data_IF_952001046973
#
_entry.id   IF_952001046973
#
_cell.length_a   1.000
_cell.length_b   1.000
_cell.length_c   1.000
_cell.angle_alpha   90.00
_cell.angle_beta   90.00
_cell.angle_gamma   90.00
#
_symmetry.space_group_name_H-M   'P 1'
#
loop_
_entity.id
_entity.type
_entity.pdbx_description
1 polymer ?
#
# COMPACT_ATOMS: atom_id res chain seq x y z
N UNK A 1 -30.51 5.57 -20.67
CA UNK A 1 -30.78 4.02 -19.54
C UNK A 1 -29.32 4.14 -18.86
N UNK A 2 -28.21 4.48 -18.58
CA UNK A 2 -27.01 4.76 -17.71
C UNK A 2 -26.69 5.40 -16.94
N UNK A 3 -27.58 6.14 -16.37
CA UNK A 3 -27.96 7.15 -15.25
C UNK A 3 -28.34 6.72 -14.08
N UNK A 4 -28.35 5.14 -13.53
CA UNK A 4 -28.62 4.92 -12.06
C UNK A 4 -27.62 3.85 -11.37
N UNK A 5 -26.36 3.93 -11.74
CA UNK A 5 -25.63 2.92 -11.08
C UNK A 5 -23.94 4.00 -9.85
N UNK A 6 -24.78 5.67 -9.77
CA UNK A 6 -24.16 5.92 -8.69
C UNK A 6 -25.08 6.23 -7.72
N UNK A 7 -25.56 5.02 -6.57
CA UNK A 7 -26.07 5.11 -5.47
C UNK A 7 -25.21 5.46 -4.78
N UNK A 8 -24.68 5.95 -4.04
CA UNK A 8 -23.84 6.83 -2.88
C UNK A 8 -24.29 5.26 -2.36
N UNK A 9 -23.81 4.41 -1.69
CA UNK A 9 -23.75 3.70 -0.62
C UNK A 9 -23.63 4.12 0.42
N UNK A 10 -24.11 4.99 1.32
CA UNK A 10 -23.76 5.21 2.68
C UNK A 10 -23.42 3.60 3.46
N UNK A 11 -21.95 3.91 3.16
CA UNK A 11 -21.32 2.48 3.83
C UNK A 11 -21.75 2.92 5.60
N UNK A 12 -22.72 1.51 6.10
CA UNK A 12 -22.79 1.67 7.26
C UNK A 12 -21.39 1.10 8.12
N UNK A 13 -21.59 1.88 9.53
CA UNK A 13 -19.94 0.91 10.10
C UNK A 13 -19.92 0.39 10.74
N UNK A 14 -20.77 -0.74 10.60
CA UNK A 14 -20.76 -2.24 10.66
C UNK A 14 -20.30 -2.73 9.00
N UNK A 15 -20.56 -2.62 8.36
CA UNK A 15 -20.05 -3.09 7.15
C UNK A 15 -18.51 -2.61 6.65
N UNK A 16 -18.13 -1.36 6.87
CA UNK A 16 -16.85 -0.99 6.88
C UNK A 16 -15.47 -1.98 7.99
N UNK A 17 -16.48 -2.24 9.35
CA UNK A 17 -15.54 -2.88 10.00
C UNK A 17 -15.28 -4.27 9.69
N UNK A 18 -16.39 -4.82 8.88
CA UNK A 18 -16.35 -6.44 9.03
C UNK A 18 -14.74 -6.22 7.25
N UNK A 19 -15.20 -5.24 6.38
CA UNK A 19 -13.87 -5.12 5.76
C UNK A 19 -12.28 -5.06 6.27
N UNK A 20 -12.42 -4.26 7.29
CA UNK A 20 -11.00 -4.27 7.69
C UNK A 20 -10.80 -5.26 8.46
N UNK A 21 -11.53 -5.96 8.91
CA UNK A 21 -11.11 -7.16 9.56
C UNK A 21 -10.41 -8.31 8.64
N UNK A 22 -11.57 -8.50 7.46
CA UNK A 22 -11.29 -9.21 6.10
C UNK A 22 -9.92 -8.78 5.60
N UNK A 23 -9.33 -7.78 5.46
CA UNK A 23 -8.51 -7.10 5.00
C UNK A 23 -7.54 -7.39 5.99
N UNK A 24 -7.24 -7.59 7.19
CA UNK A 24 -6.30 -7.85 8.14
C UNK A 24 -5.83 -9.08 8.37
N UNK A 25 -6.89 -10.37 8.28
CA UNK A 25 -6.99 -11.77 8.52
C UNK A 25 -6.62 -12.16 6.80
N UNK A 26 -6.33 -11.36 5.74
CA UNK A 26 -5.37 -11.34 4.20
C UNK A 26 -4.18 -11.31 4.46
N UNK A 27 -3.77 -9.99 5.09
CA UNK A 27 -2.53 -9.71 5.38
C UNK A 27 -1.78 -10.17 6.24
N UNK A 28 -2.44 -10.90 7.65
CA UNK A 28 -1.94 -11.79 8.51
C UNK A 28 -1.88 -13.15 7.78
N UNK A 29 -2.90 -13.63 6.81
CA UNK A 29 -2.01 -15.09 6.12
C UNK A 29 -1.12 -14.31 4.90
N UNK A 30 -0.95 -13.50 4.24
CA UNK A 30 -0.13 -13.26 3.45
C UNK A 30 1.76 -12.98 3.86
N UNK A 31 1.62 -12.19 5.49
CA UNK A 31 2.75 -12.40 5.98
C UNK A 31 3.33 -13.69 6.64
N UNK A 32 2.16 -14.29 6.82
CA UNK A 32 2.81 -16.20 7.66
C UNK A 32 3.15 -17.02 6.27
N UNK A 33 2.85 -16.67 5.05
CA UNK A 33 3.19 -16.93 3.64
C UNK A 33 4.58 -16.40 3.10
N UNK A 34 4.69 -15.41 3.67
CA UNK A 34 6.41 -14.89 3.36
C UNK A 34 7.30 -15.39 3.99
N UNK A 35 8.70 -15.45 3.57
CA UNK A 35 9.90 -15.60 4.28
C UNK A 35 10.23 -14.52 5.19
N UNK A 36 10.98 -14.72 5.60
CA UNK A 36 11.82 -13.82 6.53
C UNK A 36 12.12 -12.53 6.19
N UNK A 37 13.36 -12.85 4.87
CA UNK A 37 13.50 -12.10 4.36
C UNK A 37 12.98 -10.86 3.76
N UNK A 38 11.42 -11.60 2.94
CA UNK A 38 10.72 -10.92 2.24
C UNK A 38 10.21 -9.97 2.76
N UNK A 39 9.63 -10.27 4.35
CA UNK A 39 8.86 -9.89 5.45
C UNK A 39 9.38 -8.80 5.92
N UNK A 40 10.81 -8.77 5.92
CA UNK A 40 11.58 -7.80 6.03
C UNK A 40 11.36 -6.46 5.25
N UNK A 41 11.39 -6.85 4.06
CA UNK A 41 11.22 -5.96 2.95
C UNK A 41 9.40 -5.33 2.88
N UNK A 42 8.95 -5.68 3.66
CA UNK A 42 7.51 -5.62 3.27
C UNK A 42 7.28 -4.36 4.61
N UNK A 43 7.71 -5.30 5.98
CA UNK A 43 8.04 -3.80 7.60
C UNK A 43 8.76 -2.79 6.92
N UNK A 44 9.71 -2.71 5.86
CA UNK A 44 10.67 -1.31 5.77
C UNK A 44 9.42 -0.37 4.58
N UNK A 45 9.39 -1.34 4.10
CA UNK A 45 8.02 -0.28 2.91
C UNK A 45 6.83 0.29 3.83
N UNK A 46 6.63 -0.02 5.17
CA UNK A 46 5.12 0.46 5.63
C UNK A 46 5.98 1.11 6.51
N UNK A 47 7.26 1.11 7.16
CA UNK A 47 7.75 2.59 7.64
C UNK A 47 7.88 3.97 7.01
N UNK A 48 8.81 3.28 5.67
CA UNK A 48 8.57 4.45 4.99
C UNK A 48 7.54 5.29 4.13
N UNK A 49 6.12 3.97 4.29
CA UNK A 49 5.58 4.70 3.88
C UNK A 49 4.86 5.90 4.46
N UNK A 50 4.47 5.39 6.38
CA UNK A 50 4.11 5.77 7.23
C UNK A 50 5.17 7.56 7.58
N UNK A 51 6.25 7.39 6.93
CA UNK A 51 7.30 8.49 6.90
C UNK A 51 6.92 9.41 5.36
N UNK A 52 6.67 9.18 4.34
CA UNK A 52 6.29 9.56 3.43
C UNK A 52 4.71 10.45 3.59
N UNK A 53 3.89 9.66 4.75
CA UNK A 53 2.91 10.16 4.53
C UNK A 53 2.79 11.62 6.06
N UNK A 54 4.04 11.72 6.99
CA UNK A 54 4.19 12.41 7.69
C UNK A 54 4.53 13.93 6.81
N UNK A 55 5.61 13.24 5.85
CA UNK A 55 5.90 14.38 5.30
C UNK A 55 5.09 15.20 3.91
N UNK A 56 3.88 14.45 3.42
CA UNK A 56 2.72 14.93 3.08
C UNK A 56 1.76 15.58 3.73
N UNK A 57 1.94 15.67 5.70
CA UNK A 57 1.10 16.06 6.34
C UNK A 57 1.56 17.37 6.39
N UNK A 58 3.30 18.06 6.23
CA UNK A 58 3.66 19.24 6.55
C UNK A 58 2.63 20.29 4.94
N UNK A 59 1.99 19.59 4.45
CA UNK A 59 1.23 20.41 3.60
C UNK A 59 0.58 21.03 4.17
N UNK A 60 -0.41 20.73 5.21
CA UNK A 60 -1.09 21.34 6.03
C UNK A 60 -1.05 22.87 6.79
N UNK A 61 0.21 22.62 7.45
CA UNK A 61 0.64 24.28 7.78
C UNK A 61 0.94 24.92 6.55
N UNK A 62 1.89 24.61 6.37
CA UNK A 62 2.02 25.43 4.68
C UNK A 62 1.05 26.33 4.00
N UNK A 63 -0.15 25.21 3.95
CA UNK A 63 -1.15 25.83 3.58
C UNK A 63 -2.14 27.08 4.76
N UNK A 64 -1.79 26.41 5.66
CA UNK A 64 -2.25 27.13 7.21
C UNK A 64 -1.82 28.68 7.24
N UNK A 65 -0.10 28.60 6.95
CA UNK A 65 0.31 29.74 6.88
C UNK A 65 0.00 30.91 6.48
N UNK A 66 -0.48 29.88 4.89
CA UNK A 66 -0.52 31.70 3.85
C UNK A 66 -1.56 31.70 3.60
N UNK A 67 -2.22 31.09 4.38
CA UNK A 67 -3.95 31.63 4.63
C UNK A 67 -4.29 32.82 5.94
N UNK A 68 -3.63 32.30 6.62
CA UNK A 68 -3.03 33.54 8.04
C UNK A 68 -2.55 35.22 7.56
N UNK A 69 -1.61 34.38 6.89
CA UNK A 69 -0.78 35.97 6.22
C UNK A 69 -1.98 36.46 5.25
N UNK A 70 -3.12 35.96 4.43
CA UNK A 70 -3.40 36.62 3.80
C UNK A 70 -4.64 37.34 4.59
N UNK A 71 -5.17 36.74 5.51
CA UNK A 71 -6.59 37.34 6.35
C UNK A 71 -6.31 37.94 7.33
N UNK A 72 -4.80 38.12 8.08
CA UNK A 72 -4.67 38.94 9.32
C UNK A 72 -3.68 39.72 9.06
N UNK A 73 -2.01 39.43 8.74
CA UNK A 73 -0.60 40.24 8.97
C UNK A 73 -0.54 41.04 7.57
N UNK A 74 -1.06 40.30 6.43
CA UNK A 74 -0.60 40.99 5.50
C UNK A 74 0.32 39.69 4.77
N UNK A 75 0.17 39.69 3.08
CA UNK A 75 1.29 39.01 2.51
C UNK A 75 2.37 39.50 2.17
N UNK A 76 3.40 38.93 3.28
CA UNK A 76 4.93 39.49 3.05
C UNK A 76 5.85 38.39 1.86
N UNK A 77 6.63 38.92 1.75
CA UNK A 77 8.04 38.17 0.84
C UNK A 77 8.34 36.54 1.32
N UNK A 78 8.69 36.74 2.60
CA UNK A 78 9.43 36.21 3.17
C UNK A 78 8.01 34.69 3.64
N UNK A 79 7.11 35.31 4.08
CA UNK A 79 5.95 34.38 4.18
C UNK A 79 5.61 33.37 3.10
N UNK A 80 5.67 33.72 1.89
CA UNK A 80 5.63 33.29 0.34
C UNK A 80 6.36 32.72 0.27
N UNK A 81 8.09 32.71 0.15
CA UNK A 81 8.88 31.94 0.43
C UNK A 81 9.12 31.11 1.34
N UNK A 82 8.85 31.07 2.58
CA UNK A 82 8.99 30.15 3.73
C UNK A 82 7.93 28.72 2.98
N UNK A 83 6.73 29.38 2.86
CA UNK A 83 5.35 28.32 2.44
C UNK A 83 5.96 27.67 1.50
N UNK A 84 6.33 28.35 0.20
CA UNK A 84 6.97 27.68 -0.70
C UNK A 84 8.13 26.43 -0.63
N UNK A 85 8.56 26.81 0.16
CA UNK A 85 9.97 26.33 0.50
C UNK A 85 9.82 24.71 1.07
N UNK A 86 8.70 25.20 2.34
CA UNK A 86 7.74 23.97 3.32
C UNK A 86 7.04 22.76 2.28
N UNK A 87 6.73 23.57 0.98
CA UNK A 87 5.74 22.55 0.22
C UNK A 87 6.20 22.39 -1.03
N UNK A 88 7.45 22.66 -1.39
CA UNK A 88 8.81 21.66 -1.83
C UNK A 88 9.66 20.72 -1.55
N UNK A 89 9.87 20.88 -0.07
CA UNK A 89 10.33 19.80 0.49
C UNK A 89 9.39 18.94 1.01
N UNK A 90 7.96 19.41 1.66
CA UNK A 90 7.03 18.52 1.45
C UNK A 90 6.99 17.40 0.36
N UNK A 91 6.78 17.87 -1.13
CA UNK A 91 6.47 17.07 -2.15
C UNK A 91 7.63 16.34 -2.51
N UNK A 92 8.83 17.00 -2.55
CA UNK A 92 9.99 16.10 -2.93
C UNK A 92 10.24 14.92 -1.69
N UNK A 93 10.23 15.07 -0.38
CA UNK A 93 11.11 14.21 0.44
C UNK A 93 9.74 13.22 -0.10
N UNK A 94 8.28 13.15 0.16
CA UNK A 94 7.12 12.35 0.18
C UNK A 94 7.35 11.43 -0.72
N UNK A 95 7.78 12.37 -1.97
CA UNK A 95 7.43 11.55 -3.60
C UNK A 95 9.09 10.28 -3.68
N UNK A 96 10.40 11.17 -2.93
CA UNK A 96 11.39 9.55 -2.55
C UNK A 96 10.47 8.65 -1.91
N UNK A 97 9.98 9.08 -0.71
CA UNK A 97 10.20 8.09 -0.05
C UNK A 97 8.84 7.03 -0.58
N UNK A 98 7.81 7.43 -0.95
CA UNK A 98 6.71 6.56 -1.48
C UNK A 98 7.44 5.45 -2.73
N UNK A 99 8.26 6.21 -3.92
CA UNK A 99 9.12 5.60 -4.48
C UNK A 99 9.65 4.61 -4.46
N UNK A 100 10.78 4.75 -2.94
CA UNK A 100 11.06 3.82 -2.18
C UNK A 100 10.78 2.71 -1.80
N UNK A 101 9.16 2.95 -1.08
CA UNK A 101 8.31 2.53 -0.41
C UNK A 101 7.61 1.30 -1.27
N UNK A 102 7.13 1.93 -2.18
CA UNK A 102 6.63 0.92 -3.22
C UNK A 102 7.83 -0.04 -3.95
N UNK A 103 8.94 0.59 -4.34
CA UNK A 103 9.78 -0.23 -5.29
C UNK A 103 10.37 -1.90 -4.03
N UNK A 104 10.08 -1.84 -2.34
CA UNK A 104 10.29 -2.41 -1.94
C UNK A 104 8.93 -3.27 -1.91
N UNK A 105 7.54 -3.02 -1.60
CA UNK A 105 6.91 -3.60 -1.91
C UNK A 105 6.66 -4.36 -3.02
N UNK A 106 6.94 -3.95 -4.59
CA UNK A 106 6.99 -4.69 -5.72
C UNK A 106 7.76 -5.89 -5.83
N UNK A 107 8.77 -5.49 -4.99
CA UNK A 107 10.39 -6.40 -5.20
C UNK A 107 9.67 -7.22 -3.84
N UNK A 108 9.41 -7.41 -3.16
CA UNK A 108 9.06 -7.95 -1.93
C UNK A 108 7.58 -8.83 -2.68
N UNK A 109 6.62 -8.58 -3.19
CA UNK A 109 5.54 -9.49 -3.79
C UNK A 109 6.19 -10.16 -5.13
N UNK A 110 6.93 -9.92 -6.01
CA UNK A 110 7.49 -10.53 -6.60
C UNK A 110 8.30 -11.86 -6.44
N UNK A 111 9.06 -11.21 -5.33
CA UNK A 111 10.34 -12.55 -5.20
C UNK A 111 9.89 -12.95 -3.97
N UNK A 112 8.27 -13.14 -3.32
CA UNK A 112 7.96 -14.01 -2.43
C UNK A 112 7.08 -14.95 -3.63
N UNK A 113 6.47 -14.69 -4.66
CA UNK A 113 6.07 -15.50 -5.68
C UNK A 113 6.76 -16.67 -6.50
N UNK A 114 8.18 -16.11 -7.09
CA UNK A 114 9.23 -16.67 -7.33
C UNK A 114 9.40 -17.78 -6.77
N UNK A 115 10.18 -17.38 -5.02
CA UNK A 115 10.58 -18.56 -4.43
C UNK A 115 9.01 -19.62 -4.05
N UNK A 116 8.22 -19.41 -3.65
CA UNK A 116 7.11 -20.18 -4.20
C UNK A 116 6.74 -21.38 -4.95
N UNK A 117 7.07 -20.40 -6.21
CA UNK A 117 7.14 -20.97 -7.17
C UNK A 117 7.82 -22.51 -7.65
N UNK A 118 9.67 -22.00 -7.18
CA UNK A 118 10.74 -22.88 -6.76
C UNK A 118 10.24 -23.83 -5.82
N UNK A 119 9.44 -23.39 -4.54
CA UNK A 119 9.36 -24.68 -3.67
C UNK A 119 8.32 -25.76 -4.05
N UNK A 120 7.68 -24.55 -4.88
CA UNK A 120 6.29 -26.20 -5.68
C UNK A 120 7.09 -27.02 -6.35
N UNK A 121 7.92 -26.68 -7.62
CA UNK A 121 8.42 -27.25 -8.47
C UNK A 121 9.69 -28.39 -7.74
N UNK A 122 10.08 -28.07 -6.18
CA UNK A 122 11.19 -29.09 -5.34
C UNK A 122 9.60 -30.22 -5.25
N UNK A 123 8.99 -29.79 -4.80
CA UNK A 123 8.07 -30.65 -4.30
C UNK A 123 7.45 -31.66 -5.21
N UNK A 124 7.45 -31.18 -6.08
CA UNK A 124 6.74 -31.97 -6.76
C UNK A 124 7.60 -32.83 -7.83
N UNK A 125 8.67 -32.89 -7.80
CA UNK A 125 10.11 -33.43 -8.27
C UNK A 125 10.35 -35.13 -7.24
N UNK A 126 9.61 -34.92 -6.00
CA UNK A 126 9.17 -35.89 -5.03
C UNK A 126 8.12 -36.78 -4.68
N UNK A 127 7.06 -36.51 -5.93
CA UNK A 127 5.83 -37.24 -5.99
C UNK A 127 6.07 -38.35 -7.51
N UNK A 128 5.35 -39.43 -6.90
CA UNK A 128 5.72 -40.43 -7.91
C UNK A 128 5.11 -39.97 -9.59
N UNK A 129 5.89 -40.96 -10.03
CA UNK A 129 4.81 -40.31 -11.78
C UNK A 129 3.14 -40.95 -12.44
N UNK A 130 2.78 -41.88 -11.77
CA UNK A 130 1.02 -42.07 -11.71
C UNK A 130 0.80 -40.72 -11.15
N UNK A 131 1.14 -39.75 -10.27
CA UNK A 131 0.65 -38.19 -9.76
C UNK A 131 0.20 -37.73 -11.29
N UNK A 132 0.96 -37.63 -12.11
CA UNK A 132 0.88 -36.76 -13.18
C UNK A 132 0.02 -37.42 -14.13
N UNK A 133 -1.27 -37.12 -14.23
CA UNK A 133 -2.09 -37.07 -15.24
C UNK A 133 -2.56 -35.92 -15.56
N UNK A 134 -3.80 -35.89 -16.79
CA UNK A 134 -3.88 -35.03 -17.56
C UNK A 134 -4.76 -33.50 -16.43
N UNK A 135 -5.50 -34.13 -15.76
CA UNK A 135 -6.06 -33.35 -14.82
C UNK A 135 -5.13 -32.64 -13.42
N UNK A 136 -4.41 -33.68 -13.25
CA UNK A 136 -3.58 -32.78 -11.87
C UNK A 136 -2.18 -32.30 -13.02
N UNK A 137 -2.03 -32.15 -14.20
CA UNK A 137 -1.14 -31.56 -14.99
C UNK A 137 -1.66 -30.54 -14.98
N UNK A 138 -2.78 -30.04 -15.95
CA UNK A 138 -3.52 -29.25 -15.80
C UNK A 138 -3.59 -28.06 -14.40
N UNK A 139 -4.02 -28.90 -13.50
CA UNK A 139 -4.16 -27.79 -11.92
C UNK A 139 -2.86 -27.46 -11.36
N UNK A 140 -1.35 -28.06 -11.47
CA UNK A 140 -0.40 -27.41 -11.05
C UNK A 140 -0.32 -26.52 -11.77
N UNK A 141 -0.68 -26.68 -12.96
CA UNK A 141 -0.04 -25.66 -14.28
C UNK A 141 -1.00 -24.44 -14.01
N UNK A 142 -1.83 -24.47 -14.28
CA UNK A 142 -3.19 -23.25 -13.30
C UNK A 142 -2.66 -22.71 -12.07
N UNK A 143 -2.11 -23.21 -10.93
CA UNK A 143 -2.05 -22.89 -9.88
C UNK A 143 -0.29 -22.49 -9.90
N UNK A 144 0.02 -23.00 -9.99
CA UNK A 144 1.84 -22.57 -10.22
C UNK A 144 1.83 -20.67 -11.04
N UNK A 145 1.10 -20.69 -12.27
CA UNK A 145 1.10 -19.96 -13.34
C UNK A 145 -0.06 -18.62 -12.89
N UNK A 146 -1.28 -18.84 -12.75
CA UNK A 146 -2.13 -17.80 -12.74
C UNK A 146 -2.36 -17.40 -11.41
N UNK A 147 -2.75 -18.46 -10.42
CA UNK A 147 -2.70 -18.57 -8.66
C UNK A 147 -1.73 -17.28 -8.71
N UNK A 148 -0.33 -17.83 -8.91
CA UNK A 148 0.71 -16.86 -8.46
C UNK A 148 0.62 -15.85 -9.05
N UNK A 149 0.63 -15.38 -10.17
CA UNK A 149 0.43 -14.17 -10.85
C UNK A 149 -0.23 -13.13 -10.02
N UNK A 150 -1.43 -13.81 -10.10
CA UNK A 150 -2.59 -13.18 -9.28
C UNK A 150 -2.55 -13.18 -7.92
N UNK A 151 -1.42 -13.98 -7.05
CA UNK A 151 -1.48 -13.67 -5.33
C UNK A 151 -0.65 -13.05 -5.54
N UNK A 152 1.00 -12.40 -6.03
CA UNK A 152 1.88 -11.42 -6.34
C UNK A 152 1.21 -10.05 -6.52
N UNK A 153 -0.16 -9.70 -7.24
CA UNK A 153 -0.40 -8.49 -7.77
C UNK A 153 -1.20 -7.87 -6.81
N UNK A 154 -2.50 -9.00 -5.69
CA UNK A 154 -3.56 -8.71 -4.85
C UNK A 154 -2.48 -8.31 -3.83
N UNK A 155 -1.74 -8.91 -3.31
CA UNK A 155 -0.72 -8.92 -2.19
C UNK A 155 0.03 -7.94 -2.07
N UNK A 156 1.01 -7.29 -3.40
CA UNK A 156 1.25 -5.81 -3.50
C UNK A 156 0.31 -4.50 -3.09
N UNK A 157 -0.95 -4.45 -3.63
CA UNK A 157 -1.67 -4.22 -3.95
C UNK A 157 -2.45 -4.05 -2.44
N UNK A 158 -2.94 -5.01 -1.94
CA UNK A 158 -3.11 -5.10 -0.37
C UNK A 158 -2.47 -3.86 0.39
N UNK A 159 -0.74 -4.42 0.49
CA UNK A 159 -0.36 -3.37 1.22
C UNK A 159 0.18 -2.23 1.11
N UNK A 160 -0.35 -1.91 -0.29
CA UNK A 160 -0.02 -0.66 -0.91
C UNK A 160 -1.16 0.01 -0.01
N UNK A 161 -2.90 -0.34 -0.41
CA UNK A 161 -3.68 0.21 0.02
C UNK A 161 -4.08 0.43 1.47
N UNK A 162 -3.82 -0.40 2.26
CA UNK A 162 -3.11 -0.13 3.91
C UNK A 162 -2.31 0.92 4.01
N UNK A 163 -0.82 0.44 3.28
CA UNK A 163 0.06 2.16 3.37
C UNK A 163 -0.39 3.28 3.63
N UNK A 164 -0.95 3.54 2.15
CA UNK A 164 -1.34 4.78 1.70
C UNK A 164 -2.20 5.51 2.00
N UNK A 165 -3.43 4.01 1.94
CA UNK A 165 -4.69 4.46 2.28
C UNK A 165 -5.36 5.22 3.80
N UNK A 166 -4.91 3.62 4.43
CA UNK A 166 -5.10 3.94 6.17
C UNK A 166 -3.99 4.91 7.09
N UNK A 167 -2.59 4.83 6.70
CA UNK A 167 -1.67 5.81 7.65
C UNK A 167 -2.11 7.05 6.69
N UNK A 168 -2.18 7.46 5.53
CA UNK A 168 -1.63 8.50 5.20
C UNK A 168 -3.03 9.24 5.45
N UNK A 169 -4.72 8.50 5.63
CA UNK A 169 -5.69 9.27 5.92
C UNK A 169 -5.57 9.85 7.36
N UNK A 170 -5.21 8.88 8.31
CA UNK A 170 -5.26 9.11 9.71
C UNK A 170 -4.08 10.40 9.37
N UNK A 171 -3.21 10.36 9.43
CA UNK A 171 -1.82 11.13 9.57
C UNK A 171 -2.69 12.57 9.08
N UNK A 172 -3.04 12.21 7.81
CA UNK A 172 -3.72 13.91 7.35
C UNK A 172 -4.62 14.48 8.04
N UNK A 173 -5.46 13.58 8.67
CA UNK A 173 -6.35 13.94 9.99
C UNK A 173 -6.02 14.22 11.01
N UNK A 174 -4.99 13.26 11.57
CA UNK A 174 -4.62 14.32 12.56
C UNK A 174 -3.63 15.31 12.38
N UNK A 175 -3.44 15.72 11.58
CA UNK A 175 -2.54 17.04 10.87
C UNK A 175 -3.74 18.32 11.07
N UNK A 176 -4.55 17.94 10.44
CA UNK A 176 -5.94 18.43 10.77
C UNK A 176 -6.71 19.23 12.18
N UNK A 177 -6.47 17.88 12.75
CA UNK A 177 -7.03 18.40 14.36
C UNK A 177 -5.80 19.10 14.93
N UNK A 178 -4.68 19.25 14.46
CA UNK A 178 -4.00 20.03 15.05
C UNK A 178 -3.54 21.19 14.82
N UNK A 179 -3.94 21.71 13.50
CA UNK A 179 -3.73 22.41 13.13
C UNK A 179 -5.03 23.71 12.98
#
# INVERSE_FOLDING_TARGET
RYMKLFGTRILHPVTAQKEVRTVLEILRKFFRFCDERERSEFYRSIVLGVLAALFSALKIPAIGVMLQAILVEGVTAKTILLSLAVMLISVIGSSILKYRATALQTDGGYSTTANKRVQIAEHLRYLPMGYFNENSLGAITSVTTNTMDNLSGVSTRVVMLVTEGIFSTAVMTLAVFLF
#
